data_IF_858558428841
#
_entry.id   IF_858558428841
#
_cell.length_a   1.000
_cell.length_b   1.000
_cell.length_c   1.000
_cell.angle_alpha   90.00
_cell.angle_beta   90.00
_cell.angle_gamma   90.00
#
_symmetry.space_group_name_H-M   'P 1'
#
loop_
_entity.id
_entity.type
_entity.pdbx_description
1 polymer ?
#
# COMPACT_ATOMS: atom_id res chain seq x y z
N UNK A 1 -5.88 14.34 -12.24
CA UNK A 1 -5.11 13.07 -13.42
C UNK A 1 -4.39 12.45 -13.13
N UNK A 2 -4.34 11.33 -12.46
CA UNK A 2 -3.37 10.21 -11.79
C UNK A 2 -2.80 9.29 -13.01
N UNK A 3 -1.71 9.69 -13.73
CA UNK A 3 -1.08 9.17 -15.44
C UNK A 3 -0.81 7.98 -14.30
N UNK A 4 -1.24 6.59 -13.96
CA UNK A 4 -0.84 5.41 -13.97
C UNK A 4 -0.54 5.16 -15.34
N UNK A 5 0.82 4.03 -15.41
CA UNK A 5 1.28 3.52 -16.15
C UNK A 5 -0.09 2.23 -16.22
N UNK A 6 -0.96 1.90 -16.97
CA UNK A 6 -2.00 1.32 -17.45
C UNK A 6 -2.41 0.21 -16.47
N UNK A 7 -1.39 -0.58 -16.20
CA UNK A 7 -1.56 -2.15 -15.21
C UNK A 7 -0.94 -1.91 -13.76
N UNK A 8 -1.21 -0.90 -13.31
CA UNK A 8 -0.77 -0.39 -11.52
C UNK A 8 -1.98 -0.49 -11.11
N UNK A 9 -2.38 -1.07 -9.98
CA UNK A 9 -3.49 -0.73 -8.64
C UNK A 9 -3.05 -0.75 -7.41
N UNK A 10 -3.42 -0.07 -6.88
CA UNK A 10 -3.55 0.05 -5.04
C UNK A 10 -4.84 0.26 -4.50
N UNK A 11 -5.34 -0.56 -3.75
CA UNK A 11 -6.58 -0.82 -3.10
C UNK A 11 -6.85 -1.04 -2.19
N UNK A 12 -8.38 -0.85 -0.88
CA UNK A 12 -8.21 -1.65 0.50
C UNK A 12 -10.17 -1.55 0.16
N UNK A 13 -10.32 -2.59 0.46
CA UNK A 13 -11.53 -3.12 0.54
C UNK A 13 -12.67 -2.40 1.51
N UNK A 14 -12.13 -1.35 2.53
CA UNK A 14 -12.69 -0.42 3.38
C UNK A 14 -11.94 0.70 3.88
N UNK A 15 -12.21 1.66 4.13
CA UNK A 15 -11.51 3.17 4.25
C UNK A 15 -11.69 3.60 5.75
N UNK A 16 -13.03 3.33 5.63
CA UNK A 16 -13.53 3.32 7.49
C UNK A 16 -14.02 2.04 8.33
N UNK A 17 -13.36 1.94 9.33
CA UNK A 17 -13.62 0.70 10.22
C UNK A 17 -14.03 1.35 11.73
N UNK A 18 -14.04 0.15 12.49
CA UNK A 18 -14.06 0.67 13.62
C UNK A 18 -12.40 -0.02 14.38
N UNK A 19 -12.28 0.38 15.57
CA UNK A 19 -10.86 -0.34 16.42
C UNK A 19 -10.97 -1.82 16.39
N UNK A 20 -9.97 -2.50 15.78
CA UNK A 20 -9.35 -3.54 15.93
C UNK A 20 -10.13 -4.45 14.31
N UNK A 21 -10.95 -3.63 13.80
CA UNK A 21 -11.29 -4.37 12.71
C UNK A 21 -10.17 -4.40 11.74
N UNK A 22 -10.03 -5.66 10.61
CA UNK A 22 -9.43 -5.80 9.72
C UNK A 22 -9.70 -5.05 8.19
N UNK A 23 -8.87 -4.67 7.60
CA UNK A 23 -9.24 -4.56 6.12
C UNK A 23 -7.86 -5.16 5.25
N UNK A 24 -8.30 -5.33 3.76
CA UNK A 24 -7.43 -6.16 3.08
C UNK A 24 -6.92 -5.09 2.35
N UNK A 25 -5.63 -5.05 2.12
CA UNK A 25 -5.11 -4.23 0.94
C UNK A 25 -4.89 -5.01 -0.42
N UNK A 26 -4.72 -4.68 -1.78
CA UNK A 26 -4.80 -5.63 -2.74
C UNK A 26 -4.22 -4.62 -3.74
N UNK A 27 -2.65 -5.26 -4.32
CA UNK A 27 -2.07 -4.51 -5.40
C UNK A 27 -1.49 -5.49 -6.62
N UNK A 28 -1.76 -4.48 -7.35
CA UNK A 28 -1.18 -5.14 -8.62
C UNK A 28 0.21 -4.10 -9.33
N UNK A 29 1.58 -4.59 -9.52
CA UNK A 29 2.34 -3.70 -10.03
C UNK A 29 3.22 -4.66 -10.45
N UNK A 30 3.26 -4.47 -12.24
CA UNK A 30 4.19 -5.27 -12.85
C UNK A 30 5.69 -4.71 -13.41
N UNK A 31 6.44 -5.15 -13.35
CA UNK A 31 7.43 -4.90 -14.67
C UNK A 31 8.30 -3.34 -13.87
N UNK A 32 8.55 -4.09 -12.64
CA UNK A 32 9.24 -3.25 -11.42
C UNK A 32 10.37 -3.96 -10.91
N UNK A 33 11.15 -2.94 -10.22
CA UNK A 33 12.39 -3.76 -9.71
C UNK A 33 12.59 -4.22 -7.86
N UNK A 34 11.67 -3.40 -7.40
CA UNK A 34 11.03 -3.51 -6.01
C UNK A 34 9.87 -2.84 -5.39
N UNK A 35 8.85 -3.75 -4.97
CA UNK A 35 7.72 -3.41 -3.83
C UNK A 35 7.81 -3.67 -2.63
N UNK A 36 7.47 -2.18 -2.12
CA UNK A 36 7.68 -2.15 -0.41
C UNK A 36 6.51 -1.85 -0.38
N UNK A 37 5.48 -2.32 0.92
CA UNK A 37 4.45 -1.99 1.21
C UNK A 37 4.22 -1.80 2.83
N UNK A 38 4.16 -0.78 3.59
CA UNK A 38 4.51 -0.54 4.78
C UNK A 38 3.79 0.70 5.71
N UNK A 39 3.42 0.67 6.88
CA UNK A 39 2.44 1.97 7.10
C UNK A 39 3.69 3.19 6.98
N UNK A 40 3.12 4.76 6.79
CA UNK A 40 3.92 5.83 6.49
C UNK A 40 4.82 5.89 8.26
N UNK A 41 4.56 5.56 9.25
CA UNK A 41 5.32 5.79 10.60
C UNK A 41 6.40 4.82 10.51
N UNK A 42 6.62 3.92 9.37
CA UNK A 42 7.79 2.61 9.40
C UNK A 42 9.07 3.18 8.55
N UNK A 43 10.11 2.63 8.58
CA UNK A 43 10.93 2.82 7.30
C UNK A 43 10.81 1.30 6.69
N UNK A 44 10.76 1.69 5.21
CA UNK A 44 10.79 0.96 3.56
C UNK A 44 11.70 -0.84 3.48
N UNK A 45 12.86 -0.44 4.51
CA UNK A 45 13.58 -1.18 3.84
C UNK A 45 13.25 -2.18 4.45
N UNK A 46 12.70 -2.76 5.35
CA UNK A 46 12.32 -4.27 5.52
C UNK A 46 11.23 -4.88 5.77
N UNK A 47 10.27 -4.47 4.50
CA UNK A 47 8.50 -4.43 3.94
C UNK A 47 8.38 -4.84 2.53
N UNK A 48 9.92 -5.80 2.03
CA UNK A 48 9.38 -5.60 0.55
C UNK A 48 8.78 -7.11 0.66
N UNK A 49 7.79 -6.73 -0.75
CA UNK A 49 6.46 -7.47 -0.81
C UNK A 49 6.32 -7.78 -2.55
N UNK A 50 5.53 -8.96 -2.97
CA UNK A 50 5.77 -9.29 -4.27
C UNK A 50 4.89 -8.17 -4.94
N UNK A 51 5.24 -8.10 -5.96
CA UNK A 51 4.69 -6.74 -6.90
C UNK A 51 2.96 -7.00 -6.92
N UNK A 52 2.19 -8.46 -7.59
CA UNK A 52 1.25 -8.81 -7.00
C UNK A 52 0.76 -9.31 -5.63
N UNK A 53 -0.25 -8.68 -4.73
CA UNK A 53 -0.56 -9.59 -3.28
C UNK A 53 -1.60 -8.72 -2.90
N UNK A 54 -1.95 -9.34 -1.79
CA UNK A 54 -3.01 -8.81 -0.81
C UNK A 54 -2.16 -9.40 0.50
N UNK A 55 -2.53 -8.24 1.43
CA UNK A 55 -2.15 -8.20 2.57
C UNK A 55 -3.89 -7.55 4.11
N UNK A 56 -3.69 -8.72 4.61
CA UNK A 56 -4.52 -7.67 5.99
C UNK A 56 -4.05 -7.50 7.23
N UNK A 57 -4.87 -6.30 7.39
CA UNK A 57 -3.97 -5.36 8.41
C UNK A 57 -5.31 -5.37 9.69
N UNK A 58 -5.30 -5.60 10.93
CA UNK A 58 -6.41 -4.88 11.45
C UNK A 58 -5.20 -3.87 12.61
N UNK A 59 -6.33 -2.75 12.23
CA UNK A 59 -6.20 -1.05 13.00
C UNK A 59 -6.70 -1.12 14.08
N UNK A 60 -6.16 -0.51 15.30
CA UNK A 60 -6.56 -0.19 16.17
C UNK A 60 -6.59 1.86 16.13
N UNK A 61 -6.04 2.04 15.32
CA UNK A 61 -5.76 3.46 15.23
C UNK A 61 -5.81 3.93 13.96
N UNK A 62 -6.21 5.35 12.63
CA UNK A 62 -5.89 5.53 11.78
C UNK A 62 -4.74 5.86 11.35
N UNK A 63 -4.50 5.04 10.61
CA UNK A 63 -2.87 4.40 9.50
C UNK A 63 -2.88 4.87 8.34
N UNK A 64 -2.09 5.27 7.81
CA UNK A 64 -1.75 5.72 5.92
C UNK A 64 -0.59 4.76 5.90
N UNK A 65 -0.83 3.79 5.13
CA UNK A 65 -0.24 3.01 4.16
C UNK A 65 0.58 3.51 3.07
N UNK A 66 2.20 3.24 3.13
CA UNK A 66 2.92 3.61 1.97
C UNK A 66 2.91 2.07 0.40
N UNK A 67 3.16 2.21 -0.46
CA UNK A 67 3.46 1.42 -1.53
C UNK A 67 4.05 2.06 -2.06
N UNK A 68 5.85 1.53 -2.22
CA UNK A 68 7.05 1.90 -2.47
C UNK A 68 7.33 1.23 -3.91
N UNK A 69 7.11 1.97 -5.03
CA UNK A 69 7.64 1.13 -6.33
C UNK A 69 8.59 1.72 -6.60
N UNK A 70 9.98 0.66 -6.86
CA UNK A 70 11.37 1.18 -7.47
C UNK A 70 10.95 0.64 -8.72
N UNK A 71 10.98 1.53 -9.83
CA UNK A 71 11.24 1.27 -10.94
C UNK A 71 12.19 0.20 -11.48
N UNK A 72 12.47 -0.53 -12.85
CA UNK A 72 13.48 -0.60 -13.50
C UNK A 72 14.72 0.10 -13.99
N UNK A 73 14.45 1.84 -14.10
CA UNK A 73 15.19 2.58 -13.86
C UNK A 73 15.41 3.60 -13.08
N UNK A 74 15.30 2.49 -11.76
CA UNK A 74 15.84 3.10 -10.37
C UNK A 74 14.92 4.30 -9.88
N UNK A 75 13.70 4.63 -11.25
CA UNK A 75 12.93 6.17 -10.59
C UNK A 75 11.91 5.29 -9.58
N UNK A 76 11.50 6.27 -8.57
CA UNK A 76 10.24 5.77 -7.57
C UNK A 76 8.99 6.58 -7.88
N UNK A 77 7.88 5.30 -7.65
CA UNK A 77 6.78 5.78 -7.52
C UNK A 77 6.18 5.52 -6.44
N UNK A 78 5.54 6.49 -5.62
CA UNK A 78 5.37 5.99 -4.05
C UNK A 78 3.47 6.42 -3.81
N UNK A 79 3.06 5.35 -3.66
CA UNK A 79 1.55 5.51 -3.73
C UNK A 79 1.44 5.45 -2.02
N UNK A 80 0.04 6.34 -1.89
CA UNK A 80 -0.63 6.60 -0.02
C UNK A 80 -1.94 6.24 -0.36
N UNK A 81 -2.18 4.97 0.92
CA UNK A 81 -3.97 4.81 1.34
C UNK A 81 -3.80 5.12 2.55
N UNK A 82 -5.09 5.76 3.18
CA UNK A 82 -5.38 5.94 4.11
C UNK A 82 -6.56 5.25 4.53
N UNK A 83 -6.57 4.61 5.67
CA UNK A 83 -7.64 3.67 6.33
C UNK A 83 -8.11 4.89 8.03
N UNK A 84 -9.33 5.12 7.71
CA UNK A 84 -9.85 5.84 9.09
C UNK A 84 -10.06 4.84 10.03
N UNK A 85 -9.83 4.63 11.15
CA UNK A 85 -10.06 4.17 12.32
C UNK A 85 -11.72 5.14 12.64
N UNK A 86 -12.72 4.88 12.83
CA UNK A 86 -13.61 6.00 13.84
C UNK A 86 -13.44 5.37 15.34
N UNK A 87 -13.66 6.30 16.35
CA UNK A 87 -13.87 6.46 17.51
C UNK A 87 -14.33 5.28 18.50
#
# INVERSE_FOLDING_TARGET
>A
TSGWAGNQTLSVDRVLIRPGECVTFRWRVEGVKAVYFHPESEPWEHHGVAGVAEKQVCLGATTTYCLRVVKADDSLEIHYMTVTVAP
#
